data_IF_905614175420
#
_entry.id   IF_905614175420
#
_cell.length_a   1.000
_cell.length_b   1.000
_cell.length_c   1.000
_cell.angle_alpha   90.00
_cell.angle_beta   90.00
_cell.angle_gamma   90.00
#
_symmetry.space_group_name_H-M   'P 1'
#
loop_
_entity.id
_entity.type
_entity.pdbx_description
1 polymer ?
#
# COMPACT_ATOMS: atom_id res chain seq x y z
N UNK A 1 24.51 1.43 -14.62
CA UNK A 1 23.87 1.90 -15.84
C UNK A 1 24.89 2.60 -16.66
N UNK A 2 25.31 3.52 -15.95
CA UNK A 2 26.51 4.28 -16.57
C UNK A 2 27.73 3.92 -16.99
N UNK A 3 28.29 2.96 -16.12
CA UNK A 3 29.36 1.96 -16.51
C UNK A 3 29.26 1.02 -17.73
N UNK A 4 28.01 0.64 -18.00
CA UNK A 4 27.58 -0.46 -19.12
C UNK A 4 27.39 0.93 -20.52
N UNK A 5 27.09 1.80 -20.60
CA UNK A 5 26.27 2.70 -21.32
C UNK A 5 27.64 3.28 -22.00
N UNK A 6 29.02 3.33 -21.21
CA UNK A 6 30.45 4.14 -21.45
C UNK A 6 31.48 2.81 -22.02
N UNK A 7 30.51 1.49 -22.00
CA UNK A 7 31.47 0.46 -22.43
C UNK A 7 31.19 -0.30 -24.02
N UNK A 8 30.38 0.49 -24.71
CA UNK A 8 30.48 0.15 -26.20
C UNK A 8 31.39 -0.18 -27.21
N UNK A 9 32.87 1.25 -26.59
CA UNK A 9 33.65 1.76 -27.80
C UNK A 9 34.58 0.19 -27.30
N UNK A 10 34.68 -0.54 -26.24
CA UNK A 10 35.46 -1.69 -25.79
C UNK A 10 35.37 -2.94 -26.79
N UNK A 11 35.62 -2.93 -27.56
CA UNK A 11 34.95 -3.93 -28.68
C UNK A 11 36.66 -5.06 -28.17
N UNK A 12 36.64 -5.96 -26.90
CA UNK A 12 37.12 -6.97 -26.62
C UNK A 12 36.44 -8.44 -27.20
N UNK A 13 36.59 -9.57 -27.57
CA UNK A 13 36.10 -10.91 -27.69
C UNK A 13 35.66 -11.51 -26.73
N UNK A 14 35.56 -10.80 -25.85
CA UNK A 14 35.20 -12.06 -24.76
C UNK A 14 33.97 -11.91 -23.89
N UNK A 15 33.50 -10.58 -23.57
CA UNK A 15 32.16 -9.66 -22.82
C UNK A 15 32.85 -9.19 -21.67
N UNK A 16 32.24 -8.69 -20.90
CA UNK A 16 33.14 -8.33 -19.46
C UNK A 16 32.08 -8.72 -18.36
N UNK A 17 33.08 -8.82 -17.46
CA UNK A 17 32.79 -8.61 -15.83
C UNK A 17 32.11 -7.61 -15.26
N UNK A 18 31.24 -7.68 -14.58
CA UNK A 18 31.16 -5.76 -13.87
C UNK A 18 30.56 -6.67 -12.37
N UNK A 19 32.17 -6.27 -11.49
CA UNK A 19 31.73 -6.65 -10.47
C UNK A 19 30.99 -5.39 -9.66
N UNK A 20 29.84 -5.87 -8.23
CA UNK A 20 29.18 -5.15 -7.45
C UNK A 20 28.79 -5.80 -6.30
N UNK A 21 28.91 -4.77 -5.24
CA UNK A 21 28.60 -4.72 -4.10
C UNK A 21 27.35 -5.04 -3.88
N UNK A 22 26.20 -4.21 -4.25
CA UNK A 22 24.68 -4.31 -3.85
C UNK A 22 23.96 -5.40 -4.35
N UNK A 23 24.04 -6.67 -3.92
CA UNK A 23 23.54 -7.47 -3.56
C UNK A 23 21.80 -7.15 -3.90
N UNK A 24 21.37 -6.25 -4.05
CA UNK A 24 20.25 -5.65 -4.06
C UNK A 24 19.74 -5.46 -5.34
N UNK A 25 20.69 -4.84 -6.33
CA UNK A 25 20.57 -4.67 -7.49
C UNK A 25 20.85 -6.03 -8.31
N UNK A 26 21.85 -6.73 -8.02
CA UNK A 26 22.03 -7.93 -8.37
C UNK A 26 21.44 -9.25 -8.55
N UNK A 27 20.52 -9.19 -7.19
CA UNK A 27 19.58 -10.14 -7.23
C UNK A 27 18.23 -9.88 -8.24
N UNK A 28 18.12 -8.23 -7.72
CA UNK A 28 16.84 -7.90 -8.74
C UNK A 28 17.22 -8.22 -10.84
N UNK A 29 18.29 -7.73 -10.70
CA UNK A 29 19.06 -8.10 -12.25
C UNK A 29 18.75 -9.74 -12.83
N UNK A 30 19.54 -10.62 -11.96
CA UNK A 30 19.69 -11.68 -12.17
C UNK A 30 18.24 -12.60 -11.86
N UNK A 31 17.60 -12.24 -11.07
CA UNK A 31 16.05 -12.86 -10.70
C UNK A 31 15.06 -12.24 -12.19
N UNK A 32 15.55 -11.04 -12.45
CA UNK A 32 14.68 -10.25 -13.28
C UNK A 32 12.82 -10.02 -12.83
N UNK A 33 13.20 -10.05 -11.14
CA UNK A 33 12.11 -10.07 -10.81
C UNK A 33 11.49 -8.21 -9.95
N UNK A 34 10.54 -8.26 -10.05
CA UNK A 34 10.61 -6.59 -9.50
C UNK A 34 11.74 -5.62 -9.69
N UNK A 35 11.79 -5.83 -11.35
CA UNK A 35 12.77 -4.09 -11.48
C UNK A 35 12.46 -3.19 -11.44
N UNK A 36 12.78 -1.84 -10.77
CA UNK A 36 12.99 -0.60 -11.24
C UNK A 36 12.92 -0.16 -11.91
N UNK A 37 12.98 0.83 -12.54
CA UNK A 37 13.50 1.74 -13.65
C UNK A 37 15.03 1.43 -14.42
N UNK A 38 15.73 1.79 -13.48
CA UNK A 38 17.35 1.85 -13.75
C UNK A 38 17.94 0.09 -13.83
N UNK A 39 17.38 -0.71 -12.71
CA UNK A 39 17.35 -2.04 -13.20
C UNK A 39 17.42 -2.66 -14.42
N UNK A 40 16.21 -2.10 -15.01
CA UNK A 40 15.55 -3.08 -16.10
C UNK A 40 16.62 -2.03 -17.26
N UNK A 41 17.13 -1.12 -17.43
CA UNK A 41 17.90 0.06 -18.16
C UNK A 41 19.12 -1.09 -17.90
N UNK A 42 19.53 -1.65 -16.60
CA UNK A 42 21.22 -2.53 -16.82
C UNK A 42 20.74 -3.80 -16.71
N UNK A 43 19.64 -4.51 -16.89
CA UNK A 43 19.45 -5.63 -17.47
C UNK A 43 19.54 -5.70 -19.08
N UNK A 44 18.83 -4.53 -19.89
CA UNK A 44 18.50 -4.24 -21.23
C UNK A 44 19.91 -3.48 -21.59
N UNK A 45 21.05 -3.38 -20.86
CA UNK A 45 22.72 -3.04 -21.37
C UNK A 45 23.70 -3.47 -21.06
N UNK A 46 23.28 -4.67 -20.56
CA UNK A 46 24.14 -5.40 -19.83
C UNK A 46 23.96 -6.79 -21.15
N UNK A 47 22.54 -6.91 -21.25
CA UNK A 47 22.61 -8.47 -22.40
C UNK A 47 22.95 -9.43 -21.62
N UNK A 48 23.11 -10.32 -23.23
CA UNK A 48 23.22 -11.71 -22.82
C UNK A 48 25.38 -11.92 -22.84
N UNK A 49 26.06 -10.71 -22.93
CA UNK A 49 27.51 -11.00 -23.47
C UNK A 49 28.37 -10.64 -21.97
N UNK A 50 27.51 -9.87 -20.31
CA UNK A 50 28.31 -9.48 -19.62
C UNK A 50 27.60 -10.21 -18.55
N UNK A 51 28.71 -10.67 -18.06
CA UNK A 51 28.56 -11.29 -15.82
C UNK A 51 28.14 -10.18 -15.51
N UNK A 52 27.91 -10.33 -14.06
CA UNK A 52 27.17 -9.68 -13.03
C UNK A 52 28.15 -10.44 -12.19
N UNK A 53 28.97 -9.59 -11.18
CA UNK A 53 29.18 -10.65 -9.96
C UNK A 53 29.30 -10.31 -8.77
N UNK A 54 29.08 -10.45 -7.51
CA UNK A 54 29.08 -10.35 -6.21
C UNK A 54 30.58 -10.14 -5.60
N UNK A 55 31.17 -8.84 -4.90
CA UNK A 55 31.85 -8.66 -4.34
C UNK A 55 31.54 -7.97 -3.20
N UNK A 56 32.21 -8.17 -2.05
CA UNK A 56 32.41 -8.07 -0.70
C UNK A 56 32.10 -6.09 -0.55
N UNK A 57 31.27 -5.51 -0.05
CA UNK A 57 32.21 -4.21 0.29
C UNK A 57 32.85 -3.77 1.38
N UNK A 58 33.79 -2.42 1.55
CA UNK A 58 35.14 -2.50 2.42
C UNK A 58 35.56 -3.76 2.64
N UNK A 59 36.35 -4.37 1.69
CA UNK A 59 37.03 -5.55 2.03
C UNK A 59 38.51 -4.74 1.01
N UNK A 60 39.24 -4.53 1.12
CA UNK A 60 39.98 -3.99 0.21
C UNK A 60 40.41 -4.19 -1.06
N UNK A 61 39.05 -4.61 -1.84
CA UNK A 61 39.03 -4.76 -3.14
C UNK A 61 38.94 -3.15 -4.15
N UNK A 62 40.08 -3.18 -4.86
CA UNK A 62 40.80 -1.50 -5.19
C UNK A 62 39.62 -1.06 -5.77
N UNK A 63 39.33 -1.73 -6.69
CA UNK A 63 37.91 -1.25 -7.83
C UNK A 63 36.41 -0.95 -7.35
N UNK A 64 36.07 -1.68 -6.30
CA UNK A 64 35.03 -1.54 -5.39
C UNK A 64 35.46 -0.18 -4.16
N UNK A 65 36.23 -0.32 -4.12
CA UNK A 65 36.53 0.62 -2.83
C UNK A 65 37.14 2.21 -3.50
N UNK A 66 37.30 2.15 -4.69
CA UNK A 66 37.64 3.11 -6.06
C UNK A 66 36.15 3.64 -6.40
N UNK A 67 35.11 2.47 -6.71
CA UNK A 67 34.13 3.29 -6.87
C UNK A 67 33.30 3.93 -5.87
N UNK A 68 33.45 3.07 -4.78
CA UNK A 68 32.35 3.89 -3.67
C UNK A 68 33.34 5.08 -3.30
N UNK A 69 34.44 5.29 -3.07
CA UNK A 69 34.70 7.03 -2.82
C UNK A 69 34.62 7.83 -4.21
N UNK A 70 34.29 7.58 -5.05
CA UNK A 70 33.67 8.02 -6.43
C UNK A 70 32.53 8.61 -6.54
N UNK A 71 31.67 7.66 -5.50
CA UNK A 71 30.25 7.51 -5.70
C UNK A 71 29.52 8.73 -4.29
N UNK A 72 30.71 8.84 -3.26
CA UNK A 72 30.71 9.39 -2.41
C UNK A 72 31.33 10.69 -2.59
N UNK A 73 31.76 11.24 -3.14
CA UNK A 73 32.59 12.31 -4.30
C UNK A 73 31.15 12.51 -4.97
N UNK A 74 30.99 11.84 -5.66
CA UNK A 74 29.59 12.48 -6.79
C UNK A 74 28.38 12.93 -6.01
N UNK A 75 28.38 12.58 -4.11
CA UNK A 75 26.89 13.49 -3.55
C UNK A 75 27.11 14.89 -3.52
N UNK A 76 28.53 15.42 -3.55
CA UNK A 76 28.63 17.00 -3.56
C UNK A 76 28.95 17.48 -4.82
N UNK A 77 30.28 17.03 -5.48
CA UNK A 77 30.49 17.06 -7.15
C UNK A 77 30.48 16.88 -8.08
N UNK A 78 29.03 16.12 -8.05
CA UNK A 78 28.24 14.89 -9.26
C UNK A 78 27.68 15.73 -10.05
N UNK A 79 27.19 15.85 -10.96
CA UNK A 79 26.15 16.09 -12.25
C UNK A 79 24.85 14.91 -11.45
N UNK A 80 23.80 15.41 -11.73
CA UNK A 80 22.41 14.53 -11.72
C UNK A 80 22.08 13.56 -12.86
N UNK A 81 21.88 12.81 -12.48
CA UNK A 81 21.30 11.67 -13.73
C UNK A 81 19.87 12.00 -12.89
N UNK A 82 19.31 11.71 -14.47
CA UNK A 82 17.43 11.39 -14.22
C UNK A 82 17.85 10.04 -14.32
N UNK A 83 16.94 9.96 -13.26
CA UNK A 83 16.21 8.41 -13.25
C UNK A 83 14.85 8.42 -12.72
N UNK A 84 14.18 7.57 -13.74
CA UNK A 84 13.04 7.43 -13.42
C UNK A 84 12.25 6.91 -11.82
N UNK A 85 10.91 7.41 -11.77
CA UNK A 85 10.71 7.38 -10.15
C UNK A 85 9.80 6.07 -10.38
N UNK A 86 10.51 4.87 -9.14
CA UNK A 86 10.24 3.66 -9.30
C UNK A 86 8.23 3.47 -9.31
N UNK A 87 7.62 2.49 -10.06
CA UNK A 87 6.09 2.48 -9.79
C UNK A 87 5.41 2.36 -8.32
N UNK A 88 6.63 1.38 -7.64
CA UNK A 88 6.09 1.55 -6.33
C UNK A 88 6.54 2.37 -5.44
N UNK A 89 7.26 3.18 -5.18
CA UNK A 89 7.44 4.52 -4.85
C UNK A 89 5.91 5.45 -4.81
N UNK A 90 5.83 5.59 -6.20
CA UNK A 90 4.68 6.88 -6.61
C UNK A 90 3.42 5.82 -5.63
N UNK A 91 3.15 4.65 -6.22
CA UNK A 91 1.86 3.71 -5.83
C UNK A 91 1.98 4.02 -4.44
N UNK A 92 3.25 4.48 -3.02
CA UNK A 92 3.25 4.45 -2.02
C UNK A 92 2.81 5.92 -1.81
N UNK A 93 3.27 6.91 -2.36
CA UNK A 93 2.61 8.20 -1.98
C UNK A 93 1.37 8.36 -2.75
N UNK A 94 1.01 7.85 -3.38
CA UNK A 94 -0.86 8.02 -3.63
C UNK A 94 -1.12 7.24 -2.67
N UNK A 95 -0.78 6.39 -2.16
CA UNK A 95 -0.93 5.43 -0.77
C UNK A 95 -0.97 6.83 0.35
N UNK A 96 -0.22 7.08 0.83
CA UNK A 96 -0.11 8.00 2.22
C UNK A 96 -0.78 9.52 1.30
N UNK A 97 -1.17 9.45 0.47
CA UNK A 97 -1.89 10.78 -0.19
C UNK A 97 -3.02 10.60 -0.02
N UNK A 98 -3.42 9.89 -0.02
CA UNK A 98 -5.27 8.95 0.03
C UNK A 98 -5.64 8.86 1.46
N UNK A 99 -4.41 7.91 2.21
CA UNK A 99 -4.94 7.77 3.35
C UNK A 99 -5.08 8.96 4.27
N UNK A 100 -4.26 10.17 3.64
CA UNK A 100 -4.59 11.55 4.39
C UNK A 100 -5.58 11.96 4.41
N UNK A 101 -5.81 12.18 3.51
CA UNK A 101 -7.62 12.87 2.70
C UNK A 101 -8.34 12.13 3.45
N UNK A 102 -8.66 10.66 3.82
CA UNK A 102 -9.82 10.18 3.84
C UNK A 102 -9.79 10.32 5.19
N UNK A 103 -8.07 10.02 5.97
CA UNK A 103 -8.40 10.65 7.16
C UNK A 103 -9.00 11.54 7.52
N UNK A 104 -8.76 12.76 7.37
CA UNK A 104 -9.68 14.35 7.25
C UNK A 104 -10.68 14.31 7.64
N UNK A 105 -11.91 13.26 5.75
CA UNK A 105 -13.08 13.17 5.75
C UNK A 105 -13.53 12.21 6.77
N UNK A 106 -12.53 11.59 7.28
CA UNK A 106 -13.31 10.42 8.55
C UNK A 106 -13.60 11.47 9.43
N UNK A 107 -12.59 12.20 10.05
CA UNK A 107 -12.52 12.66 11.38
C UNK A 107 -14.05 14.18 10.89
N UNK A 108 -13.88 14.77 9.56
CA UNK A 108 -15.40 15.11 9.44
C UNK A 108 -16.70 14.99 9.63
N UNK A 109 -16.46 13.52 9.65
CA UNK A 109 -18.16 12.84 9.58
C UNK A 109 -18.23 12.40 10.89
N UNK A 110 -17.37 12.81 12.02
CA UNK A 110 -17.92 12.85 13.01
C UNK A 110 -18.17 14.52 13.99
N UNK A 111 -18.50 15.11 13.23
CA UNK A 111 -18.75 16.41 13.91
C UNK A 111 -20.30 17.07 13.60
N UNK A 112 -20.94 15.81 12.86
CA UNK A 112 -22.00 16.00 12.48
C UNK A 112 -23.35 15.73 13.62
N UNK A 113 -24.34 16.05 14.12
CA UNK A 113 -24.87 15.69 15.35
C UNK A 113 -26.29 15.34 14.87
N UNK A 114 -26.85 14.42 15.47
CA UNK A 114 -25.95 13.12 16.27
C UNK A 114 -24.63 12.72 15.42
N UNK A 115 -23.51 12.67 15.66
CA UNK A 115 -22.74 11.98 14.90
C UNK A 115 -22.75 10.38 14.54
N UNK A 116 -22.66 10.07 12.91
CA UNK A 116 -23.25 8.33 12.72
C UNK A 116 -23.04 7.38 13.30
N UNK A 117 -23.51 6.69 13.76
CA UNK A 117 -23.38 5.45 14.64
C UNK A 117 -22.41 4.51 14.12
N UNK A 118 -22.09 4.03 13.28
CA UNK A 118 -20.41 3.78 12.93
C UNK A 118 -19.22 4.48 13.86
N UNK A 119 -19.34 5.62 14.00
CA UNK A 119 -18.25 6.20 14.66
C UNK A 119 -18.10 6.22 16.15
N UNK A 120 -19.42 5.36 16.93
CA UNK A 120 -18.81 4.78 18.31
C UNK A 120 -18.22 3.60 17.60
N UNK A 121 -17.96 2.81 16.79
CA UNK A 121 -17.49 1.36 16.87
C UNK A 121 -16.13 1.65 15.78
N UNK A 122 -15.92 2.97 15.42
CA UNK A 122 -14.10 3.20 14.13
C UNK A 122 -14.41 5.23 14.66
N UNK A 123 -14.29 5.05 15.52
CA UNK A 123 -13.60 6.77 16.09
C UNK A 123 -12.75 7.29 14.97
N UNK A 124 -11.42 6.35 14.56
CA UNK A 124 -10.65 6.68 13.84
C UNK A 124 -10.39 5.55 12.31
N UNK A 125 -10.09 6.64 11.47
CA UNK A 125 -9.89 5.50 10.25
C UNK A 125 -8.73 4.14 10.98
N UNK A 126 -7.51 4.71 11.94
CA UNK A 126 -6.79 3.26 12.80
C UNK A 126 -7.69 2.51 13.39
N UNK A 127 -8.90 3.01 14.19
CA UNK A 127 -9.38 2.10 14.64
C UNK A 127 -10.67 0.98 13.70
N UNK A 128 -10.90 1.63 12.96
CA UNK A 128 -11.41 1.02 11.37
C UNK A 128 -10.37 0.13 11.05
N UNK A 129 -9.64 -0.06 11.05
CA UNK A 129 -8.65 -0.40 10.23
C UNK A 129 -8.09 -2.00 11.11
N UNK A 130 -7.86 -1.52 12.19
CA UNK A 130 -7.09 -2.62 13.77
C UNK A 130 -8.88 -3.38 14.00
N UNK A 131 -9.96 -2.79 14.04
CA UNK A 131 -10.81 -3.55 14.09
C UNK A 131 -11.62 -4.37 12.71
N UNK A 132 -11.63 -3.79 11.82
CA UNK A 132 -12.29 -4.45 10.60
C UNK A 132 -11.93 -4.93 10.11
N UNK A 133 -10.83 -4.32 9.01
CA UNK A 133 -9.84 -4.76 7.77
C UNK A 133 -9.11 -6.04 8.58
N UNK A 134 -8.08 -5.52 9.43
CA UNK A 134 -6.83 -6.35 9.54
C UNK A 134 -7.17 -7.54 10.63
N UNK A 135 -8.95 -7.50 11.36
CA UNK A 135 -9.56 -8.69 11.25
C UNK A 135 -9.98 -9.46 10.75
N UNK A 136 -10.18 -9.17 9.33
CA UNK A 136 -10.82 -9.81 8.30
C UNK A 136 -12.36 -9.83 8.48
N UNK A 137 -12.78 -8.98 9.02
CA UNK A 137 -13.99 -8.45 9.13
C UNK A 137 -14.50 -8.01 7.96
N UNK A 138 -14.95 -8.50 7.19
CA UNK A 138 -15.24 -8.05 5.71
C UNK A 138 -16.49 -7.24 5.44
N UNK A 139 -16.52 -7.14 4.35
CA UNK A 139 -17.50 -6.46 3.70
C UNK A 139 -18.87 -6.31 4.55
N UNK A 140 -19.39 -7.02 4.70
CA UNK A 140 -20.76 -6.96 5.61
C UNK A 140 -20.53 -6.68 6.72
N UNK A 141 -19.89 -6.33 7.74
CA UNK A 141 -19.38 -5.79 8.78
C UNK A 141 -19.57 -4.22 8.49
N UNK A 142 -18.49 -3.72 7.53
CA UNK A 142 -18.61 -2.29 7.22
C UNK A 142 -19.96 -1.71 6.51
N UNK A 143 -20.66 -2.67 5.75
CA UNK A 143 -22.00 -2.57 5.14
C UNK A 143 -23.23 -2.49 6.69
N UNK A 144 -22.88 -3.01 7.82
CA UNK A 144 -23.82 -3.18 8.76
C UNK A 144 -23.34 -1.74 9.57
N UNK A 145 -22.25 -1.88 9.92
CA UNK A 145 -22.06 -0.43 10.86
C UNK A 145 -22.11 0.76 10.03
N UNK A 146 -22.28 1.39 9.06
CA UNK A 146 -22.41 2.19 7.99
C UNK A 146 -24.36 2.74 7.75
N UNK A 147 -24.80 1.41 7.99
CA UNK A 147 -26.34 1.15 7.65
C UNK A 147 -26.69 0.82 6.27
N UNK A 148 -25.53 0.28 5.05
CA UNK A 148 -25.65 -0.13 3.92
C UNK A 148 -26.60 -1.52 4.41
N UNK A 149 -27.41 -2.08 4.95
CA UNK A 149 -27.67 -3.39 5.32
C UNK A 149 -29.15 -3.77 4.98
N UNK A 150 -30.02 -4.58 5.26
CA UNK A 150 -31.45 -4.73 4.82
C UNK A 150 -31.91 -4.95 6.03
N UNK A 151 -31.83 -3.76 6.89
CA UNK A 151 -32.43 -3.35 8.07
C UNK A 151 -33.82 -2.07 7.67
N UNK A 152 -34.64 -2.03 8.16
CA UNK A 152 -35.82 -0.93 8.07
C UNK A 152 -35.63 0.38 7.48
N UNK A 153 -34.85 0.66 8.38
CA UNK A 153 -34.54 2.04 8.16
C UNK A 153 -33.94 2.53 7.01
N UNK A 154 -32.92 1.45 6.36
CA UNK A 154 -31.91 1.41 5.13
C UNK A 154 -33.25 1.56 3.70
N UNK A 155 -34.02 -0.01 4.09
CA UNK A 155 -34.96 -0.55 3.06
C UNK A 155 -35.78 0.66 2.39
N UNK A 156 -36.95 1.18 3.34
CA UNK A 156 -37.38 2.65 3.62
C UNK A 156 -36.77 3.95 3.05
N UNK A 157 -35.65 3.99 3.29
CA UNK A 157 -34.59 5.39 2.50
C UNK A 157 -34.77 5.11 0.99
N UNK A 158 -34.65 3.62 0.80
CA UNK A 158 -34.18 3.75 -0.62
C UNK A 158 -35.68 3.19 -1.42
N UNK A 159 -37.02 3.43 -0.95
CA UNK A 159 -37.97 2.88 -1.32
C UNK A 159 -38.45 1.68 -1.25
N UNK A 160 -37.42 0.79 -0.92
CA UNK A 160 -37.97 -0.90 -0.93
C UNK A 160 -39.03 -1.47 -0.18
N UNK A 161 -39.17 -0.86 0.95
CA UNK A 161 -40.43 -0.84 2.32
C UNK A 161 -41.13 0.30 3.00
N UNK A 162 -42.42 0.40 2.59
CA UNK A 162 -43.32 1.45 2.67
C UNK A 162 -42.73 1.86 4.15
N UNK A 163 -42.53 1.35 5.12
CA UNK A 163 -42.36 1.70 6.61
C UNK A 163 -40.61 1.40 7.05
N UNK A 164 -40.37 2.36 8.11
CA UNK A 164 -38.80 2.09 8.47
C UNK A 164 -38.96 1.16 9.49
N UNK A 165 -40.21 1.10 10.50
CA UNK A 165 -40.61 0.59 11.67
C UNK A 165 -40.19 -0.87 11.06
N UNK A 166 -40.21 -1.54 12.69
CA UNK A 166 -39.94 -2.78 12.92
C UNK A 166 -41.17 -3.31 13.70
N UNK A 167 -41.52 -4.33 13.35
CA UNK A 167 -42.88 -4.94 13.56
C UNK A 167 -42.86 -5.41 15.09
N UNK A 168 -41.71 -5.80 15.75
CA UNK A 168 -41.65 -5.92 17.24
C UNK A 168 -41.22 -4.43 18.17
N UNK A 169 -40.72 -3.57 17.62
CA UNK A 169 -40.70 -2.45 18.35
C UNK A 169 -41.11 -1.27 17.31
N UNK A 170 -41.73 -0.09 17.91
CA UNK A 170 -42.22 1.30 17.82
C UNK A 170 -41.50 1.71 16.85
N UNK A 171 -40.09 1.78 17.08
CA UNK A 171 -38.56 2.49 16.71
C UNK A 171 -38.77 1.77 15.27
N UNK A 172 -37.74 2.61 14.76
CA UNK A 172 -37.45 2.55 13.40
C UNK A 172 -36.09 1.71 13.50
N UNK A 173 -35.44 0.67 12.28
CA UNK A 173 -35.06 -0.43 12.22
C UNK A 173 -33.54 0.16 11.65
N UNK A 174 -32.97 0.71 12.29
CA UNK A 174 -31.65 1.45 12.39
C UNK A 174 -30.17 0.66 13.00
N UNK A 175 -29.24 0.90 12.31
CA UNK A 175 -28.18 0.34 12.94
C UNK A 175 -27.95 0.50 14.39
N UNK A 176 -28.03 1.44 15.71
CA UNK A 176 -27.89 1.60 16.55
C UNK A 176 -28.74 1.31 17.07
N UNK A 177 -30.58 1.28 16.77
CA UNK A 177 -31.23 0.58 17.46
C UNK A 177 -30.94 -1.36 17.25
N UNK A 178 -31.16 -1.95 16.28
CA UNK A 178 -30.64 -3.06 15.91
C UNK A 178 -29.76 -3.52 16.80
N UNK A 179 -28.45 -3.46 16.99
CA UNK A 179 -27.08 -3.74 17.44
C UNK A 179 -27.45 -3.41 19.03
N UNK A 180 -27.83 -2.09 19.60
CA UNK A 180 -27.14 -1.51 20.85
C UNK A 180 -29.12 -1.65 21.81
N UNK A 181 -30.10 -1.67 21.47
CA UNK A 181 -31.54 -1.41 21.77
C UNK A 181 -32.29 -2.62 21.33
N UNK A 182 -32.17 -3.00 20.63
CA UNK A 182 -33.53 -3.83 20.25
C UNK A 182 -33.19 -5.48 21.19
N UNK A 183 -34.63 -6.03 21.97
CA UNK A 183 -34.78 -7.13 22.73
C UNK A 183 -34.65 -7.89 22.22
N UNK A 184 -34.63 -8.21 20.63
CA UNK A 184 -34.44 -9.27 19.84
C UNK A 184 -33.60 -10.27 19.65
N UNK A 185 -32.08 -9.24 19.24
CA UNK A 185 -30.94 -10.09 18.94
C UNK A 185 -30.44 -11.29 20.41
N UNK A 186 -31.15 -10.14 21.43
CA UNK A 186 -30.79 -11.00 22.97
C UNK A 186 -31.89 -12.45 22.86
N UNK A 187 -33.01 -12.23 22.54
CA UNK A 187 -33.89 -13.70 22.69
C UNK A 187 -33.19 -14.68 21.54
N UNK A 188 -32.78 -14.23 20.39
CA UNK A 188 -32.33 -15.25 19.41
C UNK A 188 -31.09 -15.70 20.21
N UNK A 189 -30.50 -15.38 20.86
CA UNK A 189 -28.71 -15.77 21.19
C UNK A 189 -29.11 -16.86 22.42
N UNK A 190 -30.29 -16.62 23.44
CA UNK A 190 -30.79 -17.23 24.50
C UNK A 190 -31.63 -18.37 23.76
N UNK A 191 -31.70 -18.49 22.87
CA UNK A 191 -32.44 -20.20 22.34
C UNK A 191 -30.93 -20.86 21.23
N UNK A 192 -29.49 -20.36 21.36
CA UNK A 192 -28.61 -20.86 20.72
C UNK A 192 -27.52 -21.33 21.58
#
# INVERSE_FOLDING_TARGET
RVALEWCPDLQQEGGWIVASDSRAVLSNVLSQCRLTPITAEVVRLAGDCHSLVYVPAHKGIPGNEEADRLANLAVTNGTYALVDVPRAHTRRLAGDYFWGEWEREWGNAGSADPPPVYKRFAPSLEALRANVWDKGMGVRVLQLLSGHCSLGSFLHRFHLEETAKYEWCDEGEAVGHYLLRCQRPACLRAQT
#
